data_IF_699772413625
#
_entry.id   IF_699772413625
#
_cell.length_a   1.000
_cell.length_b   1.000
_cell.length_c   1.000
_cell.angle_alpha   90.00
_cell.angle_beta   90.00
_cell.angle_gamma   90.00
#
_symmetry.space_group_name_H-M   'P 1'
#
loop_
_entity.id
_entity.type
_entity.pdbx_description
1 polymer ?
#
# COMPACT_ATOMS: atom_id res chain seq x y z
N UNK A 1 14.19 8.50 -5.40
CA UNK A 1 13.25 9.11 -5.04
C UNK A 1 11.93 9.14 -4.37
N UNK A 2 11.08 9.00 -3.74
CA UNK A 2 9.81 9.37 -3.18
C UNK A 2 9.36 10.68 -2.00
N UNK A 3 8.05 10.76 -2.22
CA UNK A 3 7.71 11.90 -0.72
C UNK A 3 6.30 10.51 -0.41
N UNK A 4 6.39 10.54 1.16
CA UNK A 4 5.36 9.51 1.52
C UNK A 4 4.34 10.22 2.78
N UNK A 5 3.41 9.94 2.67
CA UNK A 5 2.37 10.51 3.66
C UNK A 5 1.98 9.38 4.28
N UNK A 6 1.66 9.52 5.41
CA UNK A 6 0.71 8.18 6.18
C UNK A 6 -0.75 8.40 6.17
N UNK A 7 -1.53 7.43 5.76
CA UNK A 7 -3.32 7.61 6.03
C UNK A 7 -3.78 7.41 7.24
N UNK A 8 -3.82 6.03 7.40
CA UNK A 8 -4.47 5.66 8.67
C UNK A 8 -3.76 4.40 9.37
N UNK A 9 -2.99 4.11 10.56
CA UNK A 9 -3.35 2.93 10.93
C UNK A 9 -4.92 2.03 10.63
N UNK A 10 -4.13 0.71 10.17
CA UNK A 10 -5.64 -0.29 10.30
C UNK A 10 -4.32 -1.87 11.11
N UNK A 11 -6.08 -2.26 11.31
CA UNK A 11 -5.95 -3.70 11.95
C UNK A 11 -6.12 -4.75 11.31
N UNK A 12 -5.51 -6.05 11.42
CA UNK A 12 -5.64 -7.06 10.59
C UNK A 12 -5.99 -8.29 11.54
N UNK A 13 -6.61 -9.17 11.48
CA UNK A 13 -7.34 -10.15 12.27
C UNK A 13 -7.27 -11.59 11.30
N UNK A 14 -7.09 -12.63 11.94
CA UNK A 14 -6.64 -13.64 11.35
C UNK A 14 -5.46 -14.60 10.93
N UNK A 15 -6.03 -16.28 10.78
CA UNK A 15 -4.48 -16.70 10.44
C UNK A 15 -4.27 -16.82 8.86
N UNK A 16 -2.42 -16.58 8.69
CA UNK A 16 -1.77 -16.64 7.88
C UNK A 16 -0.50 -17.32 8.21
N UNK A 17 0.16 -17.55 6.89
CA UNK A 17 1.37 -18.22 6.90
C UNK A 17 2.31 -17.43 7.92
N UNK A 18 2.61 -16.47 7.92
CA UNK A 18 3.24 -16.14 9.25
C UNK A 18 2.83 -15.31 10.05
N UNK A 19 1.67 -15.65 10.85
CA UNK A 19 0.23 -15.72 12.01
C UNK A 19 -0.15 -16.11 12.11
N UNK A 20 0.13 -17.23 13.04
CA UNK A 20 -0.48 -18.61 13.01
C UNK A 20 -1.57 -18.60 14.03
N UNK A 21 -1.12 -17.54 15.33
CA UNK A 21 -2.31 -17.20 16.46
C UNK A 21 -3.19 -16.77 16.02
N UNK A 22 -3.13 -16.06 14.67
CA UNK A 22 -4.27 -14.65 14.32
C UNK A 22 -4.91 -14.13 15.18
N UNK A 23 -4.15 -13.35 16.06
CA UNK A 23 -3.80 -12.48 16.46
C UNK A 23 -3.91 -11.32 15.84
N UNK A 24 -4.46 -10.06 16.47
CA UNK A 24 -4.49 -8.73 15.80
C UNK A 24 -2.96 -8.27 15.51
N UNK A 25 -2.46 -7.70 14.63
CA UNK A 25 -2.02 -7.26 14.11
C UNK A 25 -2.11 -5.80 13.17
N UNK A 26 -1.08 -4.98 13.48
CA UNK A 26 -1.12 -3.90 13.14
C UNK A 26 -0.16 -2.86 11.32
N UNK A 27 -0.74 -2.49 10.75
CA UNK A 27 -0.53 -2.23 9.50
C UNK A 27 -0.11 -0.42 9.96
N UNK A 28 0.12 0.08 8.46
CA UNK A 28 -0.01 1.83 8.36
C UNK A 28 0.23 1.73 6.66
N UNK A 29 -1.12 2.59 6.85
CA UNK A 29 -1.51 2.50 5.14
C UNK A 29 -0.49 3.73 4.43
N UNK A 30 0.03 4.01 3.58
CA UNK A 30 0.78 5.67 3.45
C UNK A 30 0.46 5.64 1.90
N UNK A 31 0.62 6.94 1.71
CA UNK A 31 0.55 6.96 0.09
C UNK A 31 2.06 7.28 -0.17
N UNK A 32 2.30 7.32 -1.73
CA UNK A 32 3.98 7.79 -1.79
C UNK A 32 3.82 8.47 -3.68
N UNK A 33 4.23 9.42 -3.83
CA UNK A 33 4.87 9.61 -4.93
C UNK A 33 5.77 9.71 -5.25
N UNK A 34 6.28 8.34 -6.27
CA UNK A 34 7.80 8.18 -6.69
C UNK A 34 7.93 9.33 -7.80
N UNK A 35 9.31 9.43 -7.43
CA UNK A 35 9.46 10.07 -8.34
C UNK A 35 11.24 9.88 -9.41
N UNK A 36 11.55 8.59 -8.75
CA UNK A 36 12.55 8.09 -9.13
C UNK A 36 13.04 6.89 -8.44
N UNK A 37 12.72 5.67 -9.27
CA UNK A 37 13.64 4.27 -8.82
C UNK A 37 14.77 3.75 -8.84
N UNK A 38 15.19 3.12 -7.45
CA UNK A 38 16.49 2.42 -8.21
C UNK A 38 16.95 1.62 -9.28
N UNK A 39 18.05 2.21 -9.42
CA UNK A 39 18.82 1.25 -10.76
C UNK A 39 18.92 -0.23 -10.57
N UNK A 40 19.03 -0.47 -9.66
CA UNK A 40 19.15 -2.27 -8.88
C UNK A 40 18.22 -2.36 -8.01
N UNK A 41 17.66 -3.38 -8.24
CA UNK A 41 16.62 -4.51 -7.28
C UNK A 41 17.56 -4.98 -6.53
N UNK A 42 17.12 -5.31 -5.06
CA UNK A 42 17.72 -6.07 -4.24
C UNK A 42 16.69 -7.18 -3.94
N UNK A 43 17.30 -8.35 -3.00
CA UNK A 43 16.50 -9.60 -2.31
C UNK A 43 15.20 -9.68 -2.44
N UNK A 44 14.13 -8.62 -1.79
CA UNK A 44 13.60 -8.72 -2.11
C UNK A 44 11.79 -8.81 -3.15
N UNK A 45 12.41 -7.71 -4.06
CA UNK A 45 11.64 -7.65 -5.36
C UNK A 45 12.81 -7.95 -6.33
N UNK A 46 11.38 -8.60 -7.28
CA UNK A 46 12.04 -9.28 -8.83
C UNK A 46 11.77 -8.05 -10.14
N UNK A 47 10.76 -7.54 -9.80
CA UNK A 47 10.49 -6.60 -10.80
C UNK A 47 9.61 -5.39 -10.29
N UNK A 48 9.83 -4.34 -11.32
CA UNK A 48 8.91 -3.25 -10.87
C UNK A 48 8.08 -2.81 -12.27
N UNK A 49 7.07 -2.80 -11.96
CA UNK A 49 5.71 -2.53 -13.35
C UNK A 49 5.32 -1.39 -12.76
N UNK A 50 4.89 -0.70 -13.93
CA UNK A 50 3.92 0.55 -14.17
C UNK A 50 3.16 0.21 -15.28
N UNK A 51 1.45 0.24 -14.78
CA UNK A 51 -0.09 0.08 -14.66
C UNK A 51 -0.74 1.24 -14.55
N UNK A 52 -1.18 1.41 -15.60
CA UNK A 52 -2.10 2.42 -16.15
C UNK A 52 -3.67 2.44 -15.55
N UNK A 53 -3.96 1.03 -14.90
CA UNK A 53 -4.91 0.57 -13.71
C UNK A 53 -4.32 -0.44 -12.79
N UNK A 54 -5.60 -0.69 -11.95
CA UNK A 54 -4.75 -1.45 -10.90
C UNK A 54 -4.82 -2.93 -11.03
N UNK A 55 -3.99 -3.72 -10.86
CA UNK A 55 -3.76 -5.36 -11.32
C UNK A 55 -5.18 -6.10 -10.30
N UNK A 56 -5.49 -7.26 -11.27
CA UNK A 56 -6.35 -8.11 -10.56
C UNK A 56 -5.92 -9.39 -9.40
N UNK A 57 -4.74 -9.61 -9.69
CA UNK A 57 -4.07 -10.63 -8.86
C UNK A 57 -3.51 -9.91 -7.89
N UNK A 58 -3.93 -10.26 -6.14
CA UNK A 58 -3.07 -9.21 -5.58
C UNK A 58 -2.42 -10.30 -4.24
N UNK A 59 -1.04 -10.49 -3.97
CA UNK A 59 -0.76 -11.13 -2.89
C UNK A 59 -1.76 -11.51 -1.51
N UNK A 60 -2.60 -10.56 -1.39
CA UNK A 60 -3.49 -10.19 -0.58
C UNK A 60 -5.12 -9.64 -0.76
N UNK A 61 -5.49 -10.84 -1.41
CA UNK A 61 -6.94 -10.46 -2.44
C UNK A 61 -8.03 -10.22 -1.39
N UNK A 62 -7.98 -10.09 -0.02
CA UNK A 62 -8.92 -9.97 0.44
C UNK A 62 -9.15 -8.36 1.16
N UNK A 63 -7.58 -7.66 1.54
CA UNK A 63 -7.21 -6.91 2.10
C UNK A 63 -6.74 -5.60 0.82
N UNK A 64 -6.03 -5.84 0.31
CA UNK A 64 -5.57 -4.94 -1.54
C UNK A 64 -7.17 -3.91 -1.39
N UNK A 65 -8.04 -4.79 -2.17
CA UNK A 65 -9.42 -3.98 -1.87
C UNK A 65 -9.71 -2.89 -1.40
N UNK A 66 -9.74 -3.07 0.26
CA UNK A 66 -9.89 -2.15 1.09
C UNK A 66 -9.10 -0.81 1.48
N UNK A 67 -7.95 -1.55 1.70
CA UNK A 67 -6.88 -0.81 1.31
C UNK A 67 -7.12 0.68 0.00
N UNK A 68 -7.17 -0.03 -0.65
CA UNK A 68 -7.54 0.56 -2.38
C UNK A 68 -8.55 1.58 -2.01
N UNK A 69 -9.94 1.33 -1.24
CA UNK A 69 -10.76 2.02 -1.51
C UNK A 69 -10.54 2.84 -0.38
N UNK A 70 -9.76 2.69 0.70
CA UNK A 70 -9.35 3.51 2.24
C UNK A 70 -8.93 4.71 1.14
N UNK A 71 -7.45 4.54 0.37
CA UNK A 71 -7.01 5.56 -0.44
C UNK A 71 -8.19 6.79 -1.27
N UNK A 72 -8.88 5.71 -1.88
CA UNK A 72 -10.19 6.62 -3.04
C UNK A 72 -10.50 7.58 -2.08
N UNK A 73 -11.15 7.33 -0.75
CA UNK A 73 -11.97 7.98 0.15
C UNK A 73 -11.09 9.33 0.92
N UNK A 74 -10.05 8.78 0.51
CA UNK A 74 -9.01 10.06 1.18
C UNK A 74 -8.33 11.00 0.57
N UNK A 75 -8.49 10.54 -1.38
CA UNK A 75 -7.81 10.81 -2.27
C UNK A 75 -7.95 12.77 -2.43
N UNK A 76 -9.52 13.01 -2.59
CA UNK A 76 -9.85 14.05 -2.40
C UNK A 76 -8.94 15.35 -1.06
N UNK A 77 -8.84 14.78 -0.07
CA UNK A 77 -8.02 14.97 0.95
C UNK A 77 -6.79 15.29 0.73
N UNK A 78 -5.93 14.12 0.26
CA UNK A 78 -4.73 14.46 0.01
C UNK A 78 -4.37 15.03 -1.33
N UNK A 79 -5.23 14.97 -2.31
CA UNK A 79 -5.07 16.44 -3.47
C UNK A 79 -4.95 17.42 -2.57
N UNK A 80 -5.61 17.82 -1.86
CA UNK A 80 -5.99 19.44 -1.44
C UNK A 80 -4.45 19.96 -0.87
N UNK A 81 -4.25 18.88 -0.11
CA UNK A 81 -2.78 19.02 0.65
C UNK A 81 -1.23 18.86 -0.07
N UNK A 82 -1.83 18.35 -1.33
CA UNK A 82 -0.50 18.27 -2.17
C UNK A 82 -0.51 19.87 -3.30
N UNK A 83 -1.65 20.50 -3.00
CA UNK A 83 -1.87 21.97 -4.00
C UNK A 83 -1.53 23.17 -3.15
N UNK A 84 -1.68 22.98 -1.64
CA UNK A 84 -1.20 24.23 -0.82
C UNK A 84 0.67 23.58 -0.37
#
# INVERSE_FOLDING_TARGET
RFDMKPLCVYSVTGKTRVNDTGEESLGLLCYAEITEFATELHSEMEKIVLLGELPEEWTYPLIQPKLIEKYLQMKNTIDFRLRA
#
